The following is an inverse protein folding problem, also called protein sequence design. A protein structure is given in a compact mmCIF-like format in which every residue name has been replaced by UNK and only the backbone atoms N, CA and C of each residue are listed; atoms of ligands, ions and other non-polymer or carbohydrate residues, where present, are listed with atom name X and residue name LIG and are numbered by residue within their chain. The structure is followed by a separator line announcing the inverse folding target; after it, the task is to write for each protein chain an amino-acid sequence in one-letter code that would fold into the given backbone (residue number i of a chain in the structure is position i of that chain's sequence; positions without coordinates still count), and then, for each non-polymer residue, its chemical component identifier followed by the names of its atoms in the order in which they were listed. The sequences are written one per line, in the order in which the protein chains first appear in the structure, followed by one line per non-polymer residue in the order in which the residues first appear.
data_IF_583002602826
#
_entry.id   IF_583002602826
#
_cell.length_a   1.000
_cell.length_b   1.000
_cell.length_c   1.000
_cell.angle_alpha   90.00
_cell.angle_beta   90.00
_cell.angle_gamma   90.00
#
_symmetry.space_group_name_H-M   'P 1'
#
loop_
_entity.id
_entity.type
_entity.pdbx_description
1 polymer ?
#
# COMPACT_ATOMS: atom_id res chain seq x y z
N UNK A 1 -15.03 12.08 9.62
CA UNK A 1 -14.87 12.10 8.07
C UNK A 1 -14.18 13.86 8.10
N UNK A 2 -13.25 13.74 7.21
CA UNK A 2 -12.84 15.27 7.14
C UNK A 2 -14.00 16.02 5.65
N UNK A 3 -13.29 16.98 5.46
CA UNK A 3 -14.12 17.82 3.85
C UNK A 3 -13.64 17.21 2.79
N UNK A 4 -14.69 18.02 1.49
CA UNK A 4 -14.68 17.88 0.42
C UNK A 4 -14.00 16.30 -0.23
N UNK A 5 -14.68 15.06 0.70
CA UNK A 5 -14.80 13.84 0.41
C UNK A 5 -16.72 13.94 -0.66
N UNK A 6 -16.15 12.93 -1.84
CA UNK A 6 -17.37 12.60 -2.88
C UNK A 6 -17.58 10.76 -2.27
N UNK A 7 -18.75 10.69 -2.31
CA UNK A 7 -19.07 9.45 -2.07
C UNK A 7 -20.22 9.31 -3.35
N UNK A 8 -19.97 8.09 -3.72
CA UNK A 8 -20.73 7.22 -4.91
C UNK A 8 -21.82 6.86 -4.56
N UNK A 9 -22.76 6.47 -5.88
CA UNK A 9 -23.58 5.84 -5.03
C UNK A 9 -23.72 3.71 -4.52
N UNK A 10 -24.28 3.73 -3.46
CA UNK A 10 -24.57 2.30 -2.81
C UNK A 10 -22.97 2.24 -2.26
N UNK A 11 -22.23 3.11 -1.84
CA UNK A 11 -20.66 3.45 -0.90
C UNK A 11 -21.16 2.63 0.35
N UNK A 12 -20.56 1.69 1.00
CA UNK A 12 -21.23 1.25 2.58
C UNK A 12 -19.57 2.11 3.33
N UNK A 13 -19.39 2.38 4.59
CA UNK A 13 -18.36 3.44 5.26
C UNK A 13 -19.31 2.65 6.50
N UNK A 14 -18.05 2.34 7.40
CA UNK A 14 -18.12 1.43 8.48
C UNK A 14 -19.05 0.67 8.29
N UNK A 15 -19.30 0.14 7.47
CA UNK A 15 -19.63 -1.64 7.99
C UNK A 15 -19.04 -1.88 8.73
N UNK A 16 -19.76 -3.42 9.46
CA UNK A 16 -19.03 -4.44 9.91
C UNK A 16 -18.56 -5.26 9.55
N UNK A 17 -17.17 -5.87 10.14
CA UNK A 17 -15.74 -6.54 9.56
C UNK A 17 -16.36 -7.86 9.03
N UNK A 18 -16.23 -8.33 8.27
CA UNK A 18 -16.46 -9.60 7.63
C UNK A 18 -15.03 -10.61 8.37
N UNK A 19 -15.74 -10.47 9.69
CA UNK A 19 -14.79 -11.96 10.41
C UNK A 19 -15.81 -12.79 11.42
N UNK A 20 -16.13 -13.30 11.39
CA UNK A 20 -16.85 -14.40 12.07
C UNK A 20 -16.77 -14.33 13.80
N UNK A 21 -15.49 -14.20 13.86
CA UNK A 21 -15.06 -13.62 15.13
C UNK A 21 -15.39 -12.46 15.74
N UNK A 22 -15.94 -11.88 15.08
CA UNK A 22 -16.21 -9.73 15.30
C UNK A 22 -17.54 -9.82 16.46
N UNK A 23 -17.23 -8.89 17.30
CA UNK A 23 -18.12 -8.68 18.68
C UNK A 23 -19.04 -7.09 17.74
N UNK A 24 -20.27 -7.26 17.66
CA UNK A 24 -20.78 -5.94 16.54
C UNK A 24 -20.71 -5.12 18.22
N UNK A 25 -20.87 -5.37 19.73
CA UNK A 25 -20.80 -4.45 20.72
C UNK A 25 -19.55 -3.74 20.29
N UNK A 26 -18.17 -4.04 19.95
CA UNK A 26 -17.11 -3.14 19.78
C UNK A 26 -17.75 -1.52 19.49
N UNK A 27 -16.85 -1.28 20.51
CA UNK A 27 -16.93 0.56 19.96
C UNK A 27 -16.01 0.88 19.11
N UNK A 28 -16.01 1.16 17.82
CA UNK A 28 -14.90 1.17 16.62
C UNK A 28 -15.50 2.05 15.40
N UNK A 29 -14.25 2.51 14.75
CA UNK A 29 -15.31 3.28 13.84
C UNK A 29 -14.24 3.54 12.33
N UNK A 30 -14.45 4.26 11.50
CA UNK A 30 -13.34 4.57 10.09
C UNK A 30 -13.19 5.90 9.86
N UNK A 31 -12.11 6.58 10.11
CA UNK A 31 -11.49 8.21 10.04
C UNK A 31 -11.22 8.19 8.71
N UNK A 32 -11.84 9.04 7.95
CA UNK A 32 -11.52 9.51 6.74
C UNK A 32 -10.47 11.06 6.79
N UNK A 33 -9.64 11.34 6.21
CA UNK A 33 -8.70 12.66 6.17
C UNK A 33 -9.86 13.66 5.25
N UNK A 34 -9.63 14.24 4.37
CA UNK A 34 -9.75 14.88 3.00
C UNK A 34 -9.60 14.64 1.48
N UNK A 35 -10.50 15.23 1.05
CA UNK A 35 -10.58 15.39 -1.16
C UNK A 35 -10.70 13.99 -1.30
N UNK A 36 -11.55 13.01 -0.65
CA UNK A 36 -11.39 11.48 -0.99
C UNK A 36 -12.04 11.32 -2.20
N UNK A 37 -12.18 10.42 -3.12
CA UNK A 37 -13.41 10.06 -3.59
C UNK A 37 -13.77 8.70 -3.40
N UNK A 38 -15.13 8.18 -3.30
CA UNK A 38 -15.06 7.12 -3.21
C UNK A 38 -16.25 6.73 -4.60
N UNK A 39 -16.20 5.90 -4.94
CA UNK A 39 -16.69 5.73 -6.35
C UNK A 39 -18.28 4.63 -5.91
N UNK A 40 -18.62 4.13 -7.26
CA UNK A 40 -19.95 3.22 -7.04
C UNK A 40 -19.56 2.27 -5.65
N UNK A 41 -20.49 1.85 -4.86
CA UNK A 41 -20.18 0.41 -4.23
C UNK A 41 -19.09 -0.01 -3.94
N UNK A 42 -18.54 1.57 -3.43
CA UNK A 42 -17.12 0.98 -2.53
C UNK A 42 -17.13 0.87 -1.06
N UNK A 43 -16.79 -0.01 -0.46
CA UNK A 43 -17.14 -0.83 0.67
C UNK A 43 -15.73 -0.70 1.94
N UNK A 44 -16.33 0.02 3.17
CA UNK A 44 -15.00 0.21 3.93
C UNK A 44 -15.53 -0.26 5.50
N UNK A 45 -15.19 -1.18 5.67
CA UNK A 45 -15.48 -2.06 7.35
C UNK A 45 -14.61 -1.06 8.59
N UNK A 46 -15.56 -0.78 9.71
CA UNK A 46 -14.36 -0.30 10.79
C UNK A 46 -13.65 -1.26 11.48
N UNK A 47 -13.14 -0.90 12.69
CA UNK A 47 -12.35 -1.87 12.97
C UNK A 47 -12.99 -2.67 13.91
N UNK A 48 -11.76 -4.31 14.18
CA UNK A 48 -12.01 -4.80 15.17
C UNK A 48 -12.08 -4.75 16.45
N UNK A 49 -11.54 -3.79 16.88
CA UNK A 49 -10.02 -3.60 18.17
C UNK A 49 -11.38 -2.27 18.91
N UNK A 50 -11.72 -2.70 20.11
CA UNK A 50 -12.50 -1.74 20.87
C UNK A 50 -11.23 -0.20 20.88
N UNK A 51 -12.27 1.05 20.48
CA UNK A 51 -11.94 2.24 20.46
C UNK A 51 -10.82 2.34 19.36
N UNK A 52 -10.61 1.28 18.67
CA UNK A 52 -10.39 1.17 16.95
C UNK A 52 -10.66 1.64 15.86
N UNK A 53 -9.73 1.82 14.62
CA UNK A 53 -9.95 3.02 13.60
C UNK A 53 -9.56 2.23 12.17
N UNK A 54 -10.18 1.96 11.48
CA UNK A 54 -9.97 1.74 9.56
C UNK A 54 -9.21 3.31 9.38
N UNK A 55 -8.42 3.67 8.50
CA UNK A 55 -8.10 4.84 8.63
C UNK A 55 -7.35 5.20 7.39
N UNK A 56 -8.14 6.01 6.45
CA UNK A 56 -8.05 6.50 5.21
C UNK A 56 -7.32 8.18 5.67
N UNK A 57 -6.37 8.22 4.78
CA UNK A 57 -5.64 9.25 4.71
C UNK A 57 -6.57 10.51 3.52
N UNK A 58 -5.80 11.08 2.84
CA UNK A 58 -6.05 12.61 1.98
C UNK A 58 -5.83 12.05 0.32
N UNK A 59 -6.75 12.69 -0.26
CA UNK A 59 -6.63 12.80 -2.10
C UNK A 59 -6.56 11.24 -1.97
N UNK A 60 -7.54 10.23 -1.77
CA UNK A 60 -7.45 8.71 -2.35
C UNK A 60 -8.32 8.42 -3.59
N UNK A 61 -8.07 8.10 -4.51
CA UNK A 61 -9.43 7.50 -5.21
C UNK A 61 -9.64 6.37 -5.90
N UNK A 62 -11.09 5.56 -5.13
CA UNK A 62 -11.41 4.39 -5.00
C UNK A 62 -12.58 4.17 -6.09
N UNK A 63 -12.17 3.12 -6.95
CA UNK A 63 -12.76 3.25 -7.72
C UNK A 63 -14.17 2.24 -7.88
N UNK A 64 -14.75 1.73 -8.57
CA UNK A 64 -16.26 1.08 -8.78
C UNK A 64 -15.76 -0.32 -7.60
N UNK A 65 -16.84 -0.55 -6.95
CA UNK A 65 -16.33 -1.70 -5.82
C UNK A 65 -15.12 -1.95 -5.32
N UNK A 66 -14.27 -1.18 -5.19
CA UNK A 66 -13.09 -1.27 -4.24
C UNK A 66 -13.66 -1.85 -2.91
N UNK A 67 -12.64 -2.46 -2.17
CA UNK A 67 -12.92 -2.85 -0.84
C UNK A 67 -11.69 -2.69 -0.10
N UNK A 68 -11.92 -1.79 1.09
CA UNK A 68 -11.33 -1.87 2.59
C UNK A 68 -11.94 -2.82 3.38
N UNK A 69 -11.38 -4.10 4.35
CA UNK A 69 -11.39 -4.60 4.94
C UNK A 69 -11.46 -3.37 5.89
N UNK A 70 -11.57 -4.73 7.61
CA UNK A 70 -11.32 -3.96 8.68
C UNK A 70 -10.07 -3.54 9.20
N UNK A 71 -9.40 -2.51 10.13
CA UNK A 71 -8.30 -2.30 10.58
C UNK A 71 -7.11 -1.99 9.75
N UNK A 72 -7.85 -1.61 8.22
CA UNK A 72 -6.54 -1.35 7.44
C UNK A 72 -6.16 0.18 7.11
N UNK A 73 -5.20 0.86 7.66
CA UNK A 73 -4.68 1.52 7.19
C UNK A 73 -3.77 2.55 6.19
N UNK A 74 -4.59 2.99 5.00
CA UNK A 74 -3.69 3.48 3.96
C UNK A 74 -3.57 5.56 4.27
N UNK A 75 -2.43 5.80 3.62
CA UNK A 75 -1.60 6.84 3.20
C UNK A 75 -2.41 7.76 2.18
N UNK A 76 -1.89 8.72 1.64
CA UNK A 76 -2.33 10.08 0.59
C UNK A 76 -2.21 9.50 -0.53
N UNK A 77 -2.93 10.40 -1.44
CA UNK A 77 -2.95 10.12 -3.03
C UNK A 77 -2.94 8.56 -3.83
N UNK A 78 -4.05 7.79 -2.95
CA UNK A 78 -3.77 6.22 -3.46
C UNK A 78 -5.10 6.60 -4.72
N UNK A 79 -4.84 5.57 -5.91
CA UNK A 79 -5.59 4.83 -6.40
C UNK A 79 -5.85 3.49 -6.47
N UNK A 80 -6.88 3.19 -6.41
CA UNK A 80 -7.73 1.53 -6.30
C UNK A 80 -8.39 1.33 -7.32
N UNK A 81 -8.14 0.96 -8.52
CA UNK A 81 -9.08 0.76 -9.69
C UNK A 81 -10.19 -0.24 -9.26
N UNK A 82 -11.22 -0.28 -9.94
CA UNK A 82 -12.31 -1.40 -9.93
C UNK A 82 -11.69 -2.82 -9.36
N UNK A 83 -12.95 -2.98 -8.26
CA UNK A 83 -12.89 -4.59 -7.73
C UNK A 83 -11.29 -4.66 -6.67
N UNK A 84 -10.73 -3.40 -7.00
CA UNK A 84 -9.51 -4.10 -5.52
C UNK A 84 -9.76 -4.57 -4.48
N UNK A 85 -9.44 -5.55 -3.59
CA UNK A 85 -9.37 -6.06 -2.26
C UNK A 85 -8.38 -5.86 -1.82
N UNK A 86 -8.63 -4.71 -0.48
CA UNK A 86 -7.73 -4.80 0.69
C UNK A 86 -8.22 -5.48 1.65
N UNK A 87 -7.54 -6.47 2.15
CA UNK A 87 -7.78 -7.61 3.55
C UNK A 87 -7.30 -6.68 4.75
N UNK A 88 -7.96 -7.21 6.00
CA UNK A 88 -7.96 -6.75 7.24
C UNK A 88 -6.54 -6.15 7.47
N UNK A 89 -6.13 -5.71 8.19
CA UNK A 89 -4.36 -5.23 9.24
C UNK A 89 -3.42 -4.45 7.83
N UNK A 90 -4.17 -4.33 6.28
CA UNK A 90 -2.80 -3.87 5.52
C UNK A 90 -2.87 -2.45 5.70
N UNK A 91 -1.50 -1.92 5.72
CA UNK A 91 -1.47 -0.69 5.66
C UNK A 91 -0.63 -0.59 4.15
N UNK A 92 -1.23 0.43 3.40
CA UNK A 92 -0.63 1.32 2.53
C UNK A 92 -0.23 2.47 2.47
N UNK A 93 1.10 2.88 2.28
CA UNK A 93 1.37 4.29 1.91
C UNK A 93 1.33 4.88 1.45
N UNK A 94 1.86 6.24 0.94
CA UNK A 94 1.12 7.14 -0.16
C UNK A 94 1.59 6.59 -1.94
N UNK A 95 0.71 7.62 -2.93
CA UNK A 95 0.99 7.16 -3.97
C UNK A 95 1.03 6.20 -5.09
N UNK A 96 0.11 5.24 -4.26
CA UNK A 96 0.04 3.96 -4.75
C UNK A 96 -0.70 3.51 -6.13
N UNK A 97 -0.17 2.76 -7.01
CA UNK A 97 -1.44 2.79 -7.61
C UNK A 97 -1.89 0.82 -8.08
N UNK A 98 -2.98 0.54 -7.73
CA UNK A 98 -3.73 -0.59 -7.44
C UNK A 98 -4.62 -0.84 -9.04
N UNK A 99 -4.30 -1.47 -9.82
CA UNK A 99 -4.84 -1.99 -11.07
C UNK A 99 -5.91 -2.61 -10.39
N UNK A 100 -7.15 -2.88 -11.37
CA UNK A 100 -8.63 -3.26 -11.33
C UNK A 100 -8.49 -4.91 -11.22
N UNK A 101 -9.00 -5.52 -9.93
CA UNK A 101 -8.92 -6.82 -9.57
C UNK A 101 -8.00 -7.15 -8.63
N UNK A 102 -6.80 -5.96 -8.44
CA UNK A 102 -5.74 -6.41 -7.57
C UNK A 102 -6.09 -7.07 -6.11
N UNK A 103 -5.61 -7.84 -5.24
CA UNK A 103 -5.61 -8.05 -3.71
C UNK A 103 -4.38 -8.50 -3.32
N UNK A 104 -4.91 -7.50 -2.27
CA UNK A 104 -3.89 -8.17 -0.56
C UNK A 104 -4.44 -8.52 0.22
N UNK A 105 -3.40 -9.55 0.34
CA UNK A 105 -3.59 -10.22 2.05
C UNK A 105 -3.48 -9.88 3.18
N UNK A 106 -4.39 -10.28 3.95
CA UNK A 106 -4.19 -9.40 5.53
C UNK A 106 -2.73 -9.18 6.16
N UNK A 107 -2.51 -8.31 7.01
CA UNK A 107 -1.15 -7.79 7.47
C UNK A 107 0.04 -7.60 6.78
N UNK A 108 -0.14 -7.36 5.14
CA UNK A 108 0.69 -7.38 4.51
C UNK A 108 1.22 -5.51 4.56
N UNK A 109 2.55 -5.11 4.53
CA UNK A 109 2.61 -3.59 4.17
C UNK A 109 2.67 -3.51 2.68
N UNK A 110 2.44 -2.24 2.12
CA UNK A 110 2.74 -1.49 0.79
C UNK A 110 3.06 -0.45 0.94
N UNK A 111 4.95 -0.54 0.63
CA UNK A 111 5.34 1.18 0.48
C UNK A 111 4.99 2.17 -0.26
N UNK A 112 5.42 3.18 -0.27
CA UNK A 112 5.08 4.34 -1.36
C UNK A 112 5.69 3.99 -2.65
N UNK A 113 4.59 4.89 -3.22
CA UNK A 113 4.93 4.80 -5.07
C UNK A 113 4.72 3.70 -5.35
N UNK A 114 4.39 2.42 -4.89
CA UNK A 114 4.04 1.13 -4.99
C UNK A 114 3.19 0.97 -6.22
N UNK A 115 3.28 -0.01 -7.33
CA UNK A 115 2.31 -0.62 -8.16
C UNK A 115 2.08 -1.61 -8.15
N UNK A 116 0.78 -1.87 -8.30
CA UNK A 116 -0.11 -3.24 -8.10
C UNK A 116 -0.47 -3.32 -9.75
N UNK A 117 -0.05 -4.47 -10.00
CA UNK A 117 -0.71 -4.28 -11.65
C UNK A 117 -2.44 -5.21 -11.69
N UNK A 118 -3.13 -5.22 -12.64
CA UNK A 118 -4.70 -5.80 -12.73
C UNK A 118 -4.40 -7.11 -12.03
N UNK A 119 -5.22 -7.47 -11.53
CA UNK A 119 -5.57 -8.91 -10.70
C UNK A 119 -4.01 -9.77 -10.12
N UNK A 120 -3.31 -8.80 -9.67
CA UNK A 120 -2.50 -9.32 -9.27
C UNK A 120 -2.60 -9.88 -7.80
N UNK A 121 -1.96 -10.48 -7.14
CA UNK A 121 -2.19 -10.93 -5.54
C UNK A 121 -0.69 -10.48 -4.76
N UNK A 122 -0.95 -9.96 -3.82
CA UNK A 122 0.25 -9.76 -3.12
C UNK A 122 -0.51 -10.58 -1.48
N UNK A 123 0.73 -11.22 -1.15
CA UNK A 123 0.24 -11.80 0.44
C UNK A 123 2.21 -11.90 0.90
N UNK A 124 2.57 -11.13 0.53
CA UNK A 124 4.34 -10.29 1.19
C UNK A 124 4.46 -9.25 1.08
N UNK A 125 5.08 -8.49 2.02
CA UNK A 125 5.58 -7.08 2.21
C UNK A 125 5.51 -6.39 0.33
N UNK A 126 5.59 -5.24 0.13
CA UNK A 126 5.80 -4.81 -1.06
C UNK A 126 6.87 -3.51 -1.03
N UNK A 127 7.86 -3.64 -1.28
CA UNK A 127 8.81 -2.83 -0.94
C UNK A 127 8.25 -1.32 -1.79
N UNK A 128 8.78 -0.11 -0.98
CA UNK A 128 8.57 1.19 -2.07
C UNK A 128 8.98 1.38 -3.04
N UNK A 129 8.13 1.84 -3.97
CA UNK A 129 8.76 2.35 -5.52
C UNK A 129 8.75 0.77 -6.56
N UNK A 130 7.71 0.28 -6.00
CA UNK A 130 8.13 -0.98 -6.75
C UNK A 130 7.15 -1.41 -7.29
N UNK A 131 7.09 -2.01 -8.58
CA UNK A 131 6.13 -2.98 -9.43
C UNK A 131 5.67 -4.00 -9.29
N UNK A 132 4.68 -4.73 -8.87
CA UNK A 132 4.28 -5.98 -8.80
C UNK A 132 3.58 -6.59 -9.51
N UNK A 133 3.35 -7.91 -9.93
CA UNK A 133 2.28 -8.43 -10.55
C UNK A 133 2.19 -9.61 -10.24
N UNK A 134 1.50 -10.25 -11.27
CA UNK A 134 0.58 -11.90 -10.68
C UNK A 134 0.33 -11.89 -9.15
N UNK A 135 1.30 -13.67 -8.67
CA UNK A 135 1.29 -13.88 -7.46
C UNK A 135 2.98 -13.27 -6.86
N UNK A 136 2.84 -12.06 -5.77
CA UNK A 136 4.36 -11.92 -5.25
C UNK A 136 4.98 -11.69 -6.24
N UNK A 137 5.33 -11.41 -7.52
CA UNK A 137 6.59 -11.00 -8.56
C UNK A 137 7.14 -9.51 -8.50
N UNK A 138 8.04 -9.58 -8.44
CA UNK A 138 8.70 -8.24 -8.34
C UNK A 138 9.10 -7.87 -9.81
N UNK A 139 8.28 -6.97 -10.57
CA UNK A 139 9.31 -6.79 -11.79
C UNK A 139 9.98 -5.74 -11.99
N UNK A 140 10.04 -4.73 -11.59
CA UNK A 140 11.09 -3.28 -11.36
C UNK A 140 10.76 -2.06 -10.84
N UNK A 141 11.54 -1.11 -10.98
CA UNK A 141 10.75 0.00 -10.05
C UNK A 141 10.07 1.02 -11.21
N UNK A 142 9.05 1.56 -10.11
CA UNK A 142 8.15 2.34 -10.87
C UNK A 142 8.67 4.14 -11.41
N UNK A 143 9.04 3.98 -12.20
CA UNK A 143 9.84 5.13 -12.58
C UNK A 143 9.00 5.99 -12.85
N UNK A 144 7.67 5.67 -13.34
CA UNK A 144 6.40 6.89 -13.65
C UNK A 144 5.88 6.85 -12.59
N UNK A 145 5.57 6.30 -11.55
CA UNK A 145 5.06 6.75 -10.27
C UNK A 145 5.93 7.54 -9.61
N UNK A 146 7.21 7.60 -9.62
CA UNK A 146 8.16 8.72 -8.76
C UNK A 146 8.18 10.17 -9.94
N UNK A 147 8.06 10.02 -11.14
CA UNK A 147 8.30 10.98 -11.33
C UNK A 147 6.82 12.16 -11.17
N UNK A 148 5.69 11.54 -10.94
CA UNK A 148 4.79 12.00 -10.77
C UNK A 148 4.62 12.42 -9.82
N UNK A 149 5.21 11.41 -8.17
CA UNK A 149 4.92 11.96 -7.65
C UNK A 149 5.65 12.91 -7.10
N UNK A 150 6.84 13.76 -8.00
CA UNK A 150 7.23 15.21 -7.89
C UNK A 150 8.77 14.44 -7.65
N UNK A 151 9.67 13.10 -7.70
CA UNK A 151 10.91 12.72 -7.37
C UNK A 151 11.80 13.53 -8.30
N UNK A 152 12.93 14.42 -8.05
CA UNK A 152 13.51 15.01 -8.69
C UNK A 152 14.84 14.07 -9.59
N UNK A 153 15.50 14.32 -10.51
CA UNK A 153 15.94 13.45 -11.11
C UNK A 153 17.33 12.70 -10.50
N UNK A 154 17.54 13.69 -9.74
CA UNK A 154 18.41 12.94 -8.60
C UNK A 154 18.20 12.02 -7.41
N UNK A 155 16.80 12.27 -6.79
CA UNK A 155 16.22 11.27 -6.27
C UNK A 155 16.10 9.99 -6.58
N UNK A 156 15.52 10.34 -7.85
CA UNK A 156 15.08 8.83 -8.90
C UNK A 156 16.31 8.29 -9.41
N UNK A 157 17.73 8.79 -9.60
CA UNK A 157 18.62 7.91 -9.58
C UNK A 157 19.35 7.42 -8.38
N UNK A 158 19.30 7.90 -7.59
CA UNK A 158 19.71 6.80 -6.20
C UNK A 158 18.63 6.03 -6.06
N UNK A 159 17.38 6.12 -5.59
CA UNK A 159 16.46 4.76 -5.48
C UNK A 159 16.88 4.11 -6.78
N UNK A 160 16.98 4.28 -8.37
CA UNK A 160 17.69 3.32 -9.27
C UNK A 160 18.74 2.71 -8.74
N UNK A 161 19.79 2.98 -8.49
CA UNK A 161 20.90 2.25 -7.87
C UNK A 161 20.35 1.82 -6.45
N UNK A 162 19.61 1.81 -5.60
CA UNK A 162 19.29 1.12 -4.41
C UNK A 162 19.04 0.09 -4.11
N UNK A 163 17.65 0.08 -5.53
CA UNK A 163 17.11 -0.52 -6.12
C UNK A 163 17.88 -2.16 -6.61
N UNK A 164 18.91 -1.73 -7.53
CA UNK A 164 19.59 -2.17 -8.25
C UNK A 164 20.65 -3.38 -7.05
N UNK A 165 20.86 -2.53 -6.07
CA UNK A 165 21.81 -3.18 -5.01
C UNK A 165 20.77 -4.28 -4.78
N UNK A 166 19.50 -3.94 -3.93
CA UNK A 166 19.01 -4.74 -3.22
C UNK A 166 17.95 -5.90 -4.18
N UNK A 167 18.02 -5.56 -5.43
CA UNK A 167 17.18 -6.63 -6.27
C UNK A 167 17.79 -7.09 -7.25
N UNK A 168 18.88 -6.74 -7.85
CA UNK A 168 19.32 -7.18 -9.02
C UNK A 168 20.93 -7.72 -9.18
N UNK A 169 21.49 -7.13 -7.77
CA UNK A 169 22.63 -7.95 -7.81
C UNK A 169 22.50 -9.57 -7.17
N UNK A 170 23.35 -10.29 -7.33
CA UNK A 170 22.78 -11.79 -7.13
C UNK A 170 24.48 -11.38 -5.39
N UNK A 171 23.03 -12.49 -4.98
CA UNK A 171 23.51 -12.80 -3.22
C UNK A 171 22.18 -12.80 -2.44
N UNK A 172 22.40 -12.92 -0.92
CA UNK A 172 21.43 -13.07 -0.35
C UNK A 172 21.11 -11.64 0.11
N UNK A 173 19.91 -11.68 0.72
CA UNK A 173 19.46 -10.11 0.97
C UNK A 173 20.11 -9.09 2.10
N UNK A 174 20.79 -10.31 3.32
CA UNK A 174 22.11 -10.07 3.89
C UNK A 174 22.81 -8.95 3.20
N UNK A 175 23.80 -9.83 2.29
CA UNK A 175 24.64 -9.47 1.59
C UNK A 175 24.35 -8.01 0.60
N UNK A 176 23.31 -7.73 -0.01
CA UNK A 176 22.02 -6.82 -0.58
C UNK A 176 22.74 -5.58 0.21
N UNK A 177 22.17 -5.76 1.71
CA UNK A 177 22.01 -4.78 2.66
C UNK A 177 23.12 -3.68 3.43
N UNK A 178 24.47 -5.27 3.26
CA UNK A 178 25.70 -4.72 3.56
C UNK A 178 26.55 -3.82 2.46
N UNK A 179 25.87 -4.06 1.31
CA UNK A 179 26.49 -3.62 -0.05
C UNK A 179 25.95 -1.67 0.15
N UNK A 180 24.51 -2.18 -0.14
CA UNK A 180 23.93 -0.69 0.41
C UNK A 180 24.23 0.06 1.55
N UNK A 181 24.32 -0.38 2.82
CA UNK A 181 25.33 -0.09 3.84
C UNK A 181 26.87 0.67 3.67
N UNK A 182 27.44 0.67 2.64
CA UNK A 182 28.95 1.01 1.89
C UNK A 182 28.81 2.68 1.44
N UNK A 183 27.35 3.38 1.53
CA UNK A 183 27.24 4.28 0.22
C UNK A 183 26.43 5.31 1.32
N UNK A 184 26.60 6.26 1.51
CA UNK A 184 25.35 7.46 2.32
C UNK A 184 24.06 7.78 1.14
N UNK A 185 22.87 7.39 1.28
CA UNK A 185 21.79 7.68 0.58
C UNK A 185 21.20 8.99 0.98
N UNK A 186 20.31 9.72 0.29
CA UNK A 186 19.00 10.41 0.22
C UNK A 186 18.01 9.81 1.21
N UNK A 187 17.01 10.75 1.57
CA UNK A 187 15.96 10.30 2.70
C UNK A 187 15.13 8.66 1.38
N UNK A 188 15.15 9.22 0.30
CA UNK A 188 14.23 8.64 -1.01
C UNK A 188 14.84 6.67 -0.35
N UNK A 189 15.66 7.13 -1.32
CA UNK A 189 16.49 5.94 -1.18
C UNK A 189 16.79 5.20 0.43
N UNK A 190 17.05 5.63 1.43
CA UNK A 190 17.19 5.22 2.38
C UNK A 190 15.81 4.67 2.76
N UNK A 191 14.65 5.17 2.55
CA UNK A 191 12.95 4.68 2.67
C UNK A 191 13.20 3.26 2.06
N UNK A 192 13.66 2.73 0.97
CA UNK A 192 13.65 1.88 0.03
C UNK A 192 14.30 0.56 0.77
N UNK A 193 15.17 1.00 1.60
CA UNK A 193 16.71 0.40 2.05
C UNK A 193 16.31 -0.54 3.28
N UNK A 194 15.52 0.80 4.33
CA UNK A 194 15.10 0.33 5.03
C UNK A 194 13.70 -0.57 5.17
N UNK A 195 12.95 -0.34 3.85
CA UNK A 195 11.78 -1.05 3.90
C UNK A 195 12.12 -2.63 3.97
N UNK A 196 13.17 -2.81 3.37
CA UNK A 196 14.19 -4.51 3.05
C UNK A 196 14.21 -5.00 4.10
N UNK A 197 15.40 -3.76 5.03
CA UNK A 197 16.15 -4.44 5.95
C UNK A 197 14.88 -4.84 7.40
N UNK A 198 13.99 -4.11 7.26
CA UNK A 198 12.78 -4.16 8.49
C UNK A 198 12.42 -5.62 8.62
N UNK A 199 11.92 -5.99 9.86
CA UNK A 199 11.63 -7.34 9.63
C UNK A 199 10.16 -7.42 9.26
N UNK A 200 9.60 -8.25 8.38
CA UNK A 200 8.08 -8.14 8.48
C UNK A 200 7.57 -10.24 8.60
N UNK A 201 6.48 -10.42 9.50
CA UNK A 201 5.59 -11.67 9.22
C UNK A 201 5.53 -12.07 8.04
N UNK A 202 4.96 -11.02 7.02
CA UNK A 202 4.35 -11.83 5.93
C UNK A 202 6.16 -11.69 4.87
N UNK A 203 7.22 -11.74 5.18
CA UNK A 203 8.13 -11.71 4.60
C UNK A 203 8.14 -10.69 3.31
N UNK A 204 9.05 -10.17 3.33
CA UNK A 204 9.81 -8.76 1.47
C UNK A 204 9.43 -9.60 0.32
N UNK A 205 9.11 -8.80 -0.73
CA UNK A 205 9.07 -9.68 -1.72
C UNK A 205 10.77 -9.22 -2.34
N UNK A 206 10.97 -10.25 -2.79
CA UNK A 206 12.24 -9.93 -3.18
C UNK A 206 12.25 -10.81 -5.36
N UNK A 207 13.06 -10.72 -5.49
CA UNK A 207 13.13 -11.56 -6.92
C UNK A 207 12.79 -12.99 -6.73
#
# INVERSE_FOLDING_TARGET
MGKENTIGHGAVIGGDPQDLGFNPSVDSGVLIGNGNTFREYVTIHRSTQDGGNTIIGNENYLMAAAHLAHDVVIGNNNILANNTMIAGHVTLGNNTFFGGGAGVHQFTRIGDCAMVQGNAVMTRDVPPYCIVHQVNQLSGLNSVGLKRAGFSPAERKEIKLAHTILFRTKGSRAESLAEADLQTWGEAATALIEAVRTPSSKGILTR
#
